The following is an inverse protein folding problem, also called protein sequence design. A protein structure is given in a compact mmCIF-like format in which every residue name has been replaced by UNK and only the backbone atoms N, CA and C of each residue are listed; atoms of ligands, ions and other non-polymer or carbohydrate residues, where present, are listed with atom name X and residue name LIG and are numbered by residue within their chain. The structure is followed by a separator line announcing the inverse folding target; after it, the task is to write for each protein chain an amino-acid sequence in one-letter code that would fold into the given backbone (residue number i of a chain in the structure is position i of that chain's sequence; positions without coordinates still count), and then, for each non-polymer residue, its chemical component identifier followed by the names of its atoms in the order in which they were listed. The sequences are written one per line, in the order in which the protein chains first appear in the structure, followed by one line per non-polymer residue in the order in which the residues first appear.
data_IF_040003548328
#
_entry.id   IF_040003548328
#
_cell.length_a   1.000
_cell.length_b   1.000
_cell.length_c   1.000
_cell.angle_alpha   90.00
_cell.angle_beta   90.00
_cell.angle_gamma   90.00
#
_symmetry.space_group_name_H-M   'P 1'
#
loop_
_entity.id
_entity.type
_entity.pdbx_description
1 polymer ?
#
# COMPACT_ATOMS: atom_id res chain seq x y z
N UNK A 1 6.78 0.65 -9.04
CA UNK A 1 5.67 1.19 -10.51
C UNK A 1 4.71 1.27 -9.94
N UNK A 2 3.15 1.43 -10.19
CA UNK A 2 1.60 1.70 -10.03
C UNK A 2 0.80 0.78 -11.21
N UNK A 3 0.62 -0.08 -10.54
CA UNK A 3 -0.17 -0.37 -11.97
C UNK A 3 -1.69 -0.22 -11.43
N UNK A 4 -2.95 -0.29 -12.27
CA UNK A 4 -4.05 -0.71 -12.06
C UNK A 4 -5.08 -1.15 -12.43
N UNK A 5 -4.30 -2.59 -11.87
CA UNK A 5 -5.34 -3.93 -12.13
C UNK A 5 -5.02 -4.02 -13.97
N UNK A 6 -6.29 -4.70 -14.17
CA UNK A 6 -6.79 -4.49 -16.00
C UNK A 6 -6.34 -3.58 -16.69
N UNK A 7 -6.58 -2.37 -15.63
CA UNK A 7 -6.46 -1.09 -16.21
C UNK A 7 -4.64 -0.41 -16.90
N UNK A 8 -3.79 -1.36 -16.26
CA UNK A 8 -2.80 -1.18 -16.24
C UNK A 8 -2.23 0.37 -15.94
N UNK A 9 -1.41 0.79 -16.67
CA UNK A 9 -1.09 2.36 -16.67
C UNK A 9 -2.44 3.67 -17.22
N UNK A 10 -3.55 3.14 -17.60
CA UNK A 10 -4.60 3.44 -17.96
C UNK A 10 -5.97 3.94 -17.11
N UNK A 11 -7.00 3.98 -18.01
CA UNK A 11 -8.39 4.46 -17.35
C UNK A 11 -9.09 3.24 -17.67
N UNK A 12 -8.96 2.54 -19.05
CA UNK A 12 -9.41 1.50 -18.96
C UNK A 12 -8.86 -0.02 -19.57
N UNK A 13 -9.97 -1.02 -19.29
CA UNK A 13 -9.42 -1.87 -19.11
C UNK A 13 -8.46 -2.91 -20.84
N UNK A 14 -7.34 -3.22 -20.27
CA UNK A 14 -6.86 -3.83 -21.61
C UNK A 14 -6.84 -5.10 -21.89
N UNK A 15 -6.19 -5.95 -22.59
CA UNK A 15 -6.38 -7.06 -23.29
C UNK A 15 -5.16 -7.73 -22.15
N UNK A 16 -5.44 -9.05 -21.69
CA UNK A 16 -4.41 -9.76 -20.41
C UNK A 16 -3.22 -9.64 -21.82
N UNK A 17 -3.42 -10.10 -22.79
CA UNK A 17 -2.09 -10.02 -23.66
C UNK A 17 -0.77 -8.88 -23.93
N UNK A 18 -1.85 -7.73 -23.35
CA UNK A 18 -1.17 -6.65 -23.45
C UNK A 18 -0.27 -6.03 -21.98
N UNK A 19 -0.97 -6.21 -20.90
CA UNK A 19 -0.46 -6.23 -19.80
C UNK A 19 0.50 -7.25 -19.58
N UNK A 20 0.59 -8.81 -19.83
CA UNK A 20 2.10 -9.47 -19.81
C UNK A 20 2.56 -9.07 -20.23
N UNK A 21 2.76 -8.62 -21.47
CA UNK A 21 4.00 -7.66 -22.23
C UNK A 21 4.42 -6.77 -21.78
N UNK A 22 3.49 -5.74 -21.32
CA UNK A 22 3.85 -4.35 -20.52
C UNK A 22 4.68 -4.87 -19.25
N UNK A 23 4.17 -5.57 -18.74
CA UNK A 23 5.41 -6.10 -17.37
C UNK A 23 6.50 -7.05 -17.75
N UNK A 24 6.73 -7.87 -18.77
CA UNK A 24 7.47 -8.12 -19.00
C UNK A 24 8.69 -7.37 -19.52
N UNK A 25 8.43 -6.11 -20.08
CA UNK A 25 9.39 -5.26 -20.79
C UNK A 25 9.56 -4.29 -19.45
N UNK A 26 8.44 -3.98 -18.60
CA UNK A 26 8.76 -3.00 -17.54
C UNK A 26 9.97 -3.39 -16.85
N UNK A 27 10.12 -4.68 -16.28
CA UNK A 27 10.97 -5.64 -15.14
C UNK A 27 12.15 -5.77 -16.05
N UNK A 28 11.76 -5.92 -17.29
CA UNK A 28 13.76 -6.08 -18.28
C UNK A 28 13.98 -4.66 -18.15
N UNK A 29 13.45 -4.05 -18.39
CA UNK A 29 13.75 -2.55 -18.28
C UNK A 29 14.10 -1.79 -16.77
N UNK A 30 14.51 -2.74 -16.40
CA UNK A 30 14.39 -2.42 -14.70
C UNK A 30 13.86 -2.24 -13.52
N UNK A 31 12.49 -2.83 -13.49
CA UNK A 31 11.17 -2.23 -12.47
C UNK A 31 10.88 -3.43 -11.65
N UNK A 32 11.82 -3.21 -10.27
CA UNK A 32 11.96 -4.03 -9.55
C UNK A 32 10.24 -4.46 -8.46
N UNK A 33 9.53 -3.54 -8.28
CA UNK A 33 8.51 -3.62 -7.33
C UNK A 33 7.26 -3.08 -8.62
N UNK A 34 6.08 -4.03 -8.50
CA UNK A 34 5.07 -3.72 -9.44
C UNK A 34 4.09 -3.21 -8.19
N UNK A 35 3.31 -2.13 -7.93
CA UNK A 35 2.11 -1.69 -6.98
C UNK A 35 1.14 -2.10 -7.70
N UNK A 36 0.23 -3.03 -7.72
CA UNK A 36 -1.08 -3.39 -7.87
C UNK A 36 -2.26 -3.28 -7.39
N UNK A 37 -3.51 -2.45 -8.19
CA UNK A 37 -4.23 -2.02 -6.90
C UNK A 37 -5.14 -2.08 -7.79
N UNK A 38 -6.85 -1.92 -7.25
CA UNK A 38 -7.78 -1.68 -7.71
C UNK A 38 -8.53 -0.67 -6.65
N UNK A 39 -9.21 -0.17 -7.35
CA UNK A 39 -9.99 1.24 -6.64
C UNK A 39 -11.27 0.66 -5.85
N UNK A 40 -11.88 -0.39 -6.22
CA UNK A 40 -13.18 -0.64 -5.92
C UNK A 40 -12.39 -2.19 -4.68
N UNK A 41 -10.98 -2.22 -4.99
CA UNK A 41 -10.80 -3.70 -4.19
C UNK A 41 -11.14 -5.03 -4.75
N UNK A 42 -11.23 -4.47 -6.22
CA UNK A 42 -11.35 -6.31 -6.91
C UNK A 42 -10.60 -6.42 -7.13
N UNK A 43 -10.57 -7.99 -6.42
CA UNK A 43 -9.62 -8.92 -6.45
C UNK A 43 -9.41 -9.50 -7.43
N UNK A 44 -10.24 -9.56 -8.31
CA UNK A 44 -10.26 -10.30 -9.85
C UNK A 44 -9.87 -9.88 -10.76
N UNK A 45 -9.98 -8.07 -10.49
CA UNK A 45 -9.88 -7.46 -11.87
C UNK A 45 -7.66 -6.59 -11.04
N UNK A 46 -7.15 -7.75 -10.39
CA UNK A 46 -5.83 -7.50 -9.90
C UNK A 46 -5.15 -8.41 -10.07
N UNK A 47 -5.73 -9.87 -9.96
CA UNK A 47 -5.44 -11.14 -10.19
C UNK A 47 -4.71 -10.93 -11.35
N UNK A 48 -4.54 -11.19 -12.95
CA UNK A 48 -4.12 -11.52 -13.99
C UNK A 48 -2.37 -10.31 -14.06
N UNK A 49 -2.69 -9.25 -13.31
CA UNK A 49 -1.48 -8.44 -13.02
C UNK A 49 -0.62 -9.23 -11.93
N UNK A 50 -0.79 -9.68 -10.64
CA UNK A 50 -0.24 -10.46 -9.89
C UNK A 50 0.65 -12.07 -10.65
N UNK A 51 -0.07 -12.16 -10.98
CA UNK A 51 -0.06 -13.75 -11.79
C UNK A 51 1.28 -13.22 -12.68
N UNK A 52 1.05 -12.27 -13.77
CA UNK A 52 1.91 -11.70 -14.64
C UNK A 52 3.23 -11.68 -14.09
N UNK A 53 3.39 -10.61 -12.71
CA UNK A 53 4.60 -10.83 -12.22
C UNK A 53 5.28 -11.88 -12.39
N UNK A 54 4.33 -12.67 -11.35
CA UNK A 54 4.64 -13.82 -10.51
C UNK A 54 5.61 -14.70 -11.61
N UNK A 55 5.48 -15.30 -12.72
CA UNK A 55 5.19 -15.96 -13.47
C UNK A 55 6.13 -15.68 -14.82
N UNK A 56 6.46 -14.37 -15.06
CA UNK A 56 6.77 -14.07 -15.93
C UNK A 56 8.34 -12.49 -15.95
N UNK A 57 8.17 -12.59 -14.62
CA UNK A 57 9.44 -11.92 -13.74
C UNK A 57 9.91 -12.08 -12.89
N UNK A 58 10.98 -11.65 -12.42
CA UNK A 58 11.96 -11.49 -11.20
C UNK A 58 11.63 -10.49 -10.08
N UNK A 59 10.26 -9.64 -10.27
CA UNK A 59 10.34 -8.55 -9.44
C UNK A 59 8.81 -8.96 -8.50
N UNK A 60 8.86 -8.11 -7.51
CA UNK A 60 8.28 -8.04 -6.57
C UNK A 60 6.40 -7.67 -6.76
N UNK A 61 5.78 -8.83 -6.78
CA UNK A 61 4.15 -8.07 -6.42
C UNK A 61 3.30 -7.20 -5.53
N UNK A 62 3.55 -6.22 -4.88
CA UNK A 62 3.02 -5.04 -4.14
C UNK A 62 1.87 -5.26 -4.47
N UNK A 63 0.80 -5.36 -3.37
CA UNK A 63 -0.44 -5.10 -3.81
C UNK A 63 -1.46 -4.31 -2.56
N UNK A 64 -2.27 -3.53 -3.52
CA UNK A 64 -2.68 -2.75 -2.41
C UNK A 64 -3.89 -2.79 -2.07
N UNK A 65 -4.27 -2.67 -0.90
CA UNK A 65 -5.42 -2.93 -0.30
C UNK A 65 -6.28 -0.94 -0.32
N UNK A 66 -6.64 -1.09 -1.31
CA UNK A 66 -7.70 1.07 -1.42
C UNK A 66 -8.48 1.13 -0.16
N UNK A 67 -7.42 1.69 0.92
CA UNK A 67 -8.33 1.56 2.16
C UNK A 67 -9.66 3.06 2.22
N UNK A 68 -10.84 2.95 2.53
CA UNK A 68 -11.85 3.83 2.86
C UNK A 68 -12.66 3.60 4.10
N UNK A 69 -13.61 4.52 4.36
CA UNK A 69 -14.03 4.36 6.03
C UNK A 69 -13.55 4.48 7.15
N UNK A 70 -14.12 4.21 8.41
CA UNK A 70 -13.47 4.11 9.30
C UNK A 70 -13.55 2.99 10.15
N UNK A 71 -13.37 1.98 10.56
CA UNK A 71 -13.40 1.10 10.99
C UNK A 71 -13.58 0.72 12.13
N UNK A 72 -13.19 2.09 13.09
CA UNK A 72 -13.51 2.46 14.36
C UNK A 72 -14.20 3.37 14.91
N UNK A 73 -15.30 3.68 13.93
CA UNK A 73 -16.31 4.27 14.13
C UNK A 73 -17.07 3.03 14.13
N UNK A 74 -18.43 2.92 15.56
CA UNK A 74 -19.07 1.97 16.00
C UNK A 74 -20.17 1.92 15.09
N UNK A 75 -20.66 2.65 13.89
CA UNK A 75 -21.36 2.83 12.57
C UNK A 75 -21.04 2.38 11.55
N UNK A 76 -19.66 1.97 11.67
CA UNK A 76 -19.30 1.62 9.99
C UNK A 76 -19.25 -0.02 10.38
N UNK A 77 -20.44 -0.29 9.19
CA UNK A 77 -20.51 -1.35 8.68
C UNK A 77 -20.02 -2.64 7.36
N UNK A 78 -19.75 -1.61 7.11
CA UNK A 78 -19.14 -2.15 5.42
C UNK A 78 -17.76 -2.38 5.72
N UNK A 79 -17.11 -1.05 6.01
CA UNK A 79 -15.41 -1.63 5.80
C UNK A 79 -15.08 -1.73 7.39
N UNK A 80 -15.30 -2.86 8.14
CA UNK A 80 -14.77 -2.82 8.95
C UNK A 80 -13.39 -3.75 9.00
N UNK A 81 -12.75 -3.98 10.13
CA UNK A 81 -11.76 -4.47 10.50
C UNK A 81 -11.60 -5.85 9.43
N UNK A 82 -12.69 -7.18 9.75
CA UNK A 82 -12.86 -8.02 9.56
C UNK A 82 -12.64 -8.11 7.66
N UNK A 83 -13.62 -7.00 7.21
CA UNK A 83 -13.78 -6.89 5.83
C UNK A 83 -12.11 -6.67 4.90
N UNK A 84 -11.26 -6.05 6.04
CA UNK A 84 -9.91 -5.60 5.26
C UNK A 84 -9.13 -6.71 5.73
N UNK A 85 -9.18 -7.96 6.76
CA UNK A 85 -8.63 -9.24 6.63
C UNK A 85 -8.77 -10.49 5.75
N UNK A 86 -10.58 -10.13 5.42
CA UNK A 86 -10.53 -11.01 4.34
C UNK A 86 -10.45 -10.61 3.06
N UNK A 87 -10.25 -8.98 2.59
CA UNK A 87 -9.57 -8.56 1.33
C UNK A 87 -7.94 -9.40 1.37
N UNK A 88 -7.23 -8.94 2.51
CA UNK A 88 -5.97 -9.55 2.51
C UNK A 88 -5.62 -10.71 2.47
N UNK A 89 -6.77 -11.56 3.12
CA UNK A 89 -6.73 -13.17 2.89
C UNK A 89 -6.93 -12.97 1.29
N UNK A 90 -7.45 -12.34 0.68
CA UNK A 90 -7.66 -12.78 -1.10
C UNK A 90 -6.54 -12.35 -1.82
N UNK A 91 -6.38 -11.41 -1.23
CA UNK A 91 -4.94 -10.94 -2.59
C UNK A 91 -3.40 -11.61 -1.83
N UNK A 92 -3.44 -12.63 -0.42
CA UNK A 92 -1.99 -13.06 0.05
C UNK A 92 -2.70 -14.41 -1.20
N UNK A 93 -3.57 -15.04 -1.17
CA UNK A 93 -4.05 -16.43 -2.37
C UNK A 93 -4.16 -16.01 -3.63
N UNK A 94 -4.04 -14.63 -4.29
CA UNK A 94 -3.57 -14.14 -5.53
C UNK A 94 -2.24 -14.39 -5.77
N UNK A 95 -1.09 -13.51 -4.57
CA UNK A 95 0.34 -14.50 -4.39
C UNK A 95 0.87 -12.84 -4.13
N UNK A 96 0.40 -12.45 -3.64
CA UNK A 96 0.86 -11.07 -3.55
C UNK A 96 2.44 -11.22 -2.67
N UNK A 97 3.71 -10.65 -2.80
CA UNK A 97 4.66 -10.51 -2.08
C UNK A 97 4.47 -9.73 -0.74
N UNK A 98 4.01 -8.58 -0.83
CA UNK A 98 3.90 -7.70 -0.32
C UNK A 98 2.30 -7.13 0.31
N UNK A 99 1.58 -6.82 1.47
CA UNK A 99 0.30 -6.14 1.18
C UNK A 99 0.97 -4.21 1.83
N UNK A 100 -0.17 -3.79 0.82
CA UNK A 100 0.35 -2.13 0.57
C UNK A 100 -1.20 -1.68 1.36
N UNK A 101 -1.59 -0.82 2.70
CA UNK A 101 -2.61 -0.35 3.10
C UNK A 101 -2.17 0.90 1.93
N UNK A 102 -2.75 1.16 1.01
CA UNK A 102 -3.36 1.91 0.30
C UNK A 102 -4.49 3.63 0.58
N UNK A 103 -3.81 4.59 1.13
CA UNK A 103 -4.84 5.69 1.35
C UNK A 103 -4.45 6.94 1.15
N UNK A 104 -5.46 7.12 -0.39
CA UNK A 104 -5.26 8.05 -1.08
C UNK A 104 -5.77 9.45 -0.85
N UNK A 105 -6.88 9.30 0.44
CA UNK A 105 -7.43 10.39 0.69
C UNK A 105 -7.15 10.99 1.88
N UNK A 106 -6.39 10.35 2.70
CA UNK A 106 -5.75 10.54 4.15
C UNK A 106 -6.72 9.99 5.43
N UNK A 107 -7.36 9.37 5.11
CA UNK A 107 -8.58 8.33 6.13
C UNK A 107 -8.35 7.79 7.15
N UNK A 108 -7.60 7.28 6.98
CA UNK A 108 -6.67 6.33 7.86
C UNK A 108 -6.23 7.26 9.16
N UNK A 109 -6.51 6.97 9.94
CA UNK A 109 -6.18 7.45 11.05
C UNK A 109 -5.23 7.11 12.19
N UNK A 110 -4.18 7.44 13.30
CA UNK A 110 -3.37 7.13 14.21
C UNK A 110 -3.86 5.79 14.79
N UNK A 111 -4.64 5.38 15.14
CA UNK A 111 -4.90 4.43 16.22
C UNK A 111 -5.74 3.77 15.33
N UNK A 112 -6.22 3.72 14.16
CA UNK A 112 -6.45 2.68 13.12
C UNK A 112 -5.27 2.14 12.25
N UNK A 113 -4.44 3.19 12.25
CA UNK A 113 -3.57 2.80 11.55
C UNK A 113 -2.62 1.45 12.16
N UNK A 114 -2.31 1.54 13.70
CA UNK A 114 -1.71 0.35 14.54
C UNK A 114 -2.92 -0.19 14.37
N UNK A 115 -3.87 -0.27 14.95
CA UNK A 115 -4.46 -1.73 15.11
C UNK A 115 -5.00 -2.62 13.55
N UNK A 116 -4.84 -1.57 12.66
CA UNK A 116 -4.87 -1.97 11.19
C UNK A 116 -3.26 -3.28 10.61
N UNK A 117 -2.05 -2.28 10.96
CA UNK A 117 -0.75 -2.83 10.68
C UNK A 117 -0.66 -4.14 11.78
N UNK A 118 -1.04 -4.10 12.59
CA UNK A 118 -0.80 -5.17 13.92
C UNK A 118 -1.95 -6.00 13.28
N UNK A 119 -2.76 -6.22 13.07
CA UNK A 119 -4.03 -7.03 12.36
C UNK A 119 -3.32 -8.27 11.03
N UNK A 120 -2.87 -7.01 10.60
CA UNK A 120 -2.08 -7.57 9.20
C UNK A 120 -0.74 -8.29 9.61
N UNK A 121 0.05 -8.03 10.23
CA UNK A 121 1.30 -8.30 10.97
C UNK A 121 0.88 -9.56 11.62
N UNK A 122 0.01 -9.58 12.77
CA UNK A 122 -0.22 -10.82 13.15
C UNK A 122 -0.57 -12.27 12.66
N UNK A 123 -1.63 -11.81 11.37
CA UNK A 123 -2.37 -12.83 10.29
C UNK A 123 -1.01 -13.74 9.33
N UNK A 124 -0.69 -12.20 8.64
CA UNK A 124 0.35 -12.82 7.62
C UNK A 124 2.34 -12.91 7.85
N UNK A 125 2.60 -13.35 7.05
CA UNK A 125 4.43 -13.79 7.32
C UNK A 125 4.80 -12.88 5.88
N UNK A 126 4.12 -11.61 5.85
CA UNK A 126 4.66 -11.14 4.73
C UNK A 126 4.80 -9.38 5.34
N UNK A 127 5.91 -8.84 4.44
CA UNK A 127 6.07 -7.21 4.67
C UNK A 127 4.84 -6.71 4.47
N UNK A 128 4.31 -5.61 5.28
CA UNK A 128 3.40 -4.75 5.12
C UNK A 128 3.72 -2.94 4.79
N UNK A 129 3.68 -2.08 4.05
CA UNK A 129 3.58 -1.13 3.40
C UNK A 129 2.73 -0.26 3.56
N UNK A 130 2.50 1.18 4.10
CA UNK A 130 1.62 2.11 4.13
C UNK A 130 1.79 2.71 3.57
N UNK A 131 1.29 3.26 2.24
CA UNK A 131 1.08 4.36 1.66
C UNK A 131 0.01 5.31 1.86
N UNK A 132 -0.80 6.75 2.22
CA UNK A 132 -1.56 7.60 2.25
C UNK A 132 -0.99 9.45 2.02
N UNK A 133 -2.12 9.71 1.70
CA UNK A 133 -1.86 11.32 1.65
C UNK A 133 -2.20 12.49 2.28
N UNK A 134 -1.27 13.73 2.44
CA UNK A 134 -1.61 14.38 4.01
C UNK A 134 -2.34 15.34 3.40
N UNK A 135 -3.36 14.95 3.29
CA UNK A 135 -4.93 15.92 2.57
C UNK A 135 -5.26 16.89 3.79
N UNK A 136 -5.50 16.42 5.24
CA UNK A 136 -5.47 16.86 6.60
C UNK A 136 -4.57 17.60 7.31
N UNK A 137 -3.19 17.26 7.02
CA UNK A 137 -2.09 17.36 7.44
C UNK A 137 -2.06 16.59 8.71
N UNK A 138 -2.66 15.49 8.77
CA UNK A 138 -2.35 14.61 10.01
C UNK A 138 -1.36 13.57 9.91
N UNK A 139 -1.02 13.22 8.92
CA UNK A 139 -0.71 11.59 8.62
C UNK A 139 0.76 11.50 8.77
N UNK A 140 1.47 12.37 9.37
CA UNK A 140 2.78 12.26 9.80
C UNK A 140 2.49 11.51 11.06
N UNK A 141 1.42 12.02 11.75
CA UNK A 141 1.34 11.03 12.88
C UNK A 141 0.95 9.66 13.12
N UNK A 142 -0.15 9.57 11.69
CA UNK A 142 -0.48 7.68 11.20
C UNK A 142 0.61 7.21 10.82
N UNK A 143 1.63 7.46 10.21
CA UNK A 143 2.55 6.65 9.95
C UNK A 143 3.36 6.52 10.88
N UNK A 144 3.89 7.22 12.23
CA UNK A 144 4.47 7.26 13.50
C UNK A 144 3.57 6.19 14.31
N UNK A 145 2.43 6.06 14.07
CA UNK A 145 1.40 5.09 14.83
C UNK A 145 1.39 3.96 14.01
N UNK A 146 1.89 3.94 12.49
CA UNK A 146 2.13 2.12 12.10
C UNK A 146 3.60 1.61 12.38
N UNK A 147 4.56 2.77 12.53
CA UNK A 147 5.96 2.31 13.14
C UNK A 147 6.04 1.47 14.12
N UNK A 148 5.12 1.98 15.18
CA UNK A 148 5.30 1.97 16.45
C UNK A 148 4.43 0.11 16.54
N UNK A 149 3.38 0.08 15.55
CA UNK A 149 2.91 -1.17 15.14
C UNK A 149 3.67 -2.15 14.40
N UNK A 150 4.41 -1.78 13.95
CA UNK A 150 5.82 -2.65 13.30
C UNK A 150 5.24 -2.88 11.76
N UNK A 151 5.30 -1.55 10.86
CA UNK A 151 5.10 -1.57 9.27
C UNK A 151 6.44 -1.92 8.97
N UNK A 152 6.38 -2.26 7.74
CA UNK A 152 8.13 -2.73 7.25
C UNK A 152 8.46 -1.54 6.28
N UNK A 153 7.71 -0.44 5.45
CA UNK A 153 7.41 0.98 4.90
C UNK A 153 6.49 1.39 4.85
N UNK A 154 7.14 3.14 5.07
CA UNK A 154 6.17 4.26 4.53
C UNK A 154 6.85 4.84 3.13
N UNK A 155 5.44 5.13 2.88
CA UNK A 155 5.57 6.40 1.55
C UNK A 155 5.83 7.66 2.05
N UNK A 156 6.61 8.86 1.99
CA UNK A 156 7.12 9.82 2.30
C UNK A 156 7.62 10.66 0.94
N UNK A 157 7.33 12.36 1.10
CA UNK A 157 7.68 12.93 -0.02
C UNK A 157 9.10 14.01 0.36
N UNK A 158 9.91 13.94 -0.28
CA UNK A 158 11.05 15.17 0.48
C UNK A 158 10.20 16.74 0.23
N UNK A 159 10.99 17.52 2.02
CA UNK A 159 9.92 18.65 2.22
C UNK A 159 9.67 19.38 1.57
N UNK A 160 9.93 19.96 0.18
CA UNK A 160 9.47 21.08 -0.36
C UNK A 160 8.43 20.43 -1.15
N UNK A 161 8.19 18.87 -1.37
CA UNK A 161 6.79 18.45 -2.27
C UNK A 161 5.75 17.83 -1.57
N UNK A 162 5.89 17.44 0.33
CA UNK A 162 5.00 17.27 1.07
C UNK A 162 3.98 17.98 1.33
N UNK A 163 2.63 17.38 2.29
CA UNK A 163 1.48 17.58 2.40
C UNK A 163 0.78 18.29 1.13
N UNK A 164 -0.38 18.02 1.62
CA UNK A 164 -1.61 18.37 1.43
C UNK A 164 -2.13 17.23 0.01
N UNK A 165 -2.31 16.88 -0.94
CA UNK A 165 -2.27 15.85 -2.40
C UNK A 165 -0.97 14.94 -1.83
N UNK A 166 0.24 15.64 -1.34
CA UNK A 166 1.03 14.96 -1.53
C UNK A 166 1.28 13.73 -0.49
N UNK A 167 2.63 13.28 0.19
CA UNK A 167 2.43 12.38 1.34
C UNK A 167 3.70 12.95 2.31
N UNK A 168 3.16 12.72 3.75
CA UNK A 168 4.35 13.58 4.66
C UNK A 168 5.34 13.51 4.50
N UNK A 169 5.92 14.70 5.02
CA UNK A 169 7.46 14.90 4.85
C UNK A 169 8.59 13.95 5.36
N UNK A 170 9.81 13.33 4.49
CA UNK A 170 10.43 12.90 4.65
C UNK A 170 11.52 13.02 5.52
N UNK A 171 11.99 14.77 5.94
CA UNK A 171 12.83 15.18 7.16
C UNK A 171 11.46 14.82 7.93
N UNK A 172 10.39 15.11 8.16
CA UNK A 172 9.59 14.97 9.47
C UNK A 172 9.68 14.09 10.37
N UNK A 173 9.34 12.80 9.31
CA UNK A 173 9.57 11.49 9.82
C UNK A 173 11.22 10.90 10.25
N UNK A 174 11.77 11.04 9.26
CA UNK A 174 13.20 11.08 10.02
C UNK A 174 13.77 11.87 11.10
N UNK A 175 13.45 12.89 11.49
CA UNK A 175 13.55 13.81 12.65
C UNK A 175 12.97 12.98 13.94
N UNK A 176 11.41 12.97 13.24
CA UNK A 176 10.58 12.16 14.63
C UNK A 176 11.16 10.45 14.73
N UNK A 177 11.69 10.02 14.12
CA UNK A 177 12.51 8.17 14.56
C UNK A 177 13.90 8.63 14.94
N UNK A 178 14.58 9.83 14.36
CA UNK A 178 15.56 9.75 14.94
C UNK A 178 16.33 9.21 16.81
N UNK A 179 17.21 8.59 16.46
CA UNK A 179 18.08 8.24 18.16
C UNK A 179 16.72 7.28 18.87
N UNK A 180 15.96 6.13 18.08
CA UNK A 180 14.70 5.52 18.12
C UNK A 180 15.67 4.15 18.12
N UNK A 181 14.48 3.09 18.45
CA UNK A 181 15.16 1.52 17.48
C UNK A 181 14.43 0.98 16.31
N UNK A 182 13.75 2.59 16.04
CA UNK A 182 12.91 2.54 14.43
C UNK A 182 13.73 3.65 13.48
N UNK A 183 14.69 3.98 13.94
CA UNK A 183 15.81 5.01 12.80
C UNK A 183 16.03 4.49 11.53
N UNK A 184 15.63 5.68 10.84
CA UNK A 184 15.94 5.17 9.38
C UNK A 184 17.26 5.32 8.96
N UNK A 185 18.17 5.56 9.77
CA UNK A 185 19.67 5.76 9.63
C UNK A 185 19.82 6.79 8.34
N UNK A 186 18.99 7.90 7.66
CA UNK A 186 18.77 8.66 6.62
C UNK A 186 19.63 9.44 7.29
N UNK A 187 20.06 10.82 5.91
CA UNK A 187 20.72 12.13 7.21
C UNK A 187 20.25 13.23 5.96
#
# INVERSE_FOLDING_TARGET
MLLRGRNTVGYTPYPTEVTDAFIKEAAATGVDIFRIFDALNDVDQMTPAIQAVREHTGSVAEVGLSYTGNFLDPNENLYTLDYWLKLADSVVSAGAHVLAIKDMAGLLRPRAAATLVTALRDRFDLPVHLHTHDTAGGQLATLLAAVDAGVDAVDVASAPMAGTTSQPSASGLVAALANTERDTEMS
#
